data_IF_549241470143
#
_entry.id   IF_549241470143
#
_cell.length_a   1.000
_cell.length_b   1.000
_cell.length_c   1.000
_cell.angle_alpha   90.00
_cell.angle_beta   90.00
_cell.angle_gamma   90.00
#
_symmetry.space_group_name_H-M   'P 1'
#
loop_
_entity.id
_entity.type
_entity.pdbx_description
1 polymer ?
#
# COMPACT_ATOMS: atom_id res chain seq x y z
N UNK A 1 43.20 -48.23 65.09
CA UNK A 1 42.68 -47.25 65.15
C UNK A 1 41.75 -47.41 63.77
N UNK A 2 40.33 -47.54 64.10
CA UNK A 2 38.94 -48.06 62.77
C UNK A 2 38.67 -46.58 62.68
N UNK A 3 39.25 -45.96 61.57
CA UNK A 3 38.00 -44.15 61.16
C UNK A 3 36.42 -44.77 60.71
N UNK A 4 35.86 -44.64 62.01
CA UNK A 4 34.37 -44.32 61.12
C UNK A 4 34.32 -43.65 60.32
N UNK A 5 34.02 -43.87 59.00
CA UNK A 5 33.48 -42.77 57.71
C UNK A 5 31.94 -42.58 58.10
N UNK A 6 31.91 -41.80 58.97
CA UNK A 6 30.13 -40.91 58.99
C UNK A 6 29.79 -40.79 57.34
N UNK A 7 29.17 -42.02 56.83
CA UNK A 7 27.95 -42.07 55.75
C UNK A 7 27.02 -41.03 56.00
N UNK A 8 27.20 -39.44 55.63
CA UNK A 8 25.52 -38.85 55.72
C UNK A 8 24.26 -39.54 55.69
N UNK A 9 23.16 -39.16 56.27
CA UNK A 9 21.99 -39.88 56.22
C UNK A 9 21.27 -39.99 54.97
N UNK A 10 21.16 -39.21 53.93
CA UNK A 10 20.86 -39.39 52.72
C UNK A 10 21.09 -40.38 51.60
N UNK A 11 19.73 -41.10 51.30
CA UNK A 11 19.80 -42.06 50.01
C UNK A 11 20.22 -41.54 48.87
N UNK A 12 20.90 -42.64 48.08
CA UNK A 12 21.31 -42.60 46.46
C UNK A 12 20.52 -41.87 45.91
N UNK A 13 18.94 -41.88 46.16
CA UNK A 13 17.94 -41.22 45.63
C UNK A 13 17.69 -39.49 45.91
N UNK A 14 17.75 -39.64 47.16
CA UNK A 14 18.02 -38.36 47.53
C UNK A 14 18.92 -37.20 47.12
N UNK A 15 20.22 -37.95 47.29
CA UNK A 15 21.31 -36.71 46.54
C UNK A 15 20.98 -36.84 44.95
N UNK A 16 20.82 -37.85 44.44
CA UNK A 16 20.41 -37.43 42.90
C UNK A 16 19.35 -36.63 42.63
N UNK A 17 17.87 -36.40 43.38
CA UNK A 17 16.88 -35.52 43.37
C UNK A 17 17.27 -34.06 43.64
N UNK A 18 18.12 -33.87 44.94
CA UNK A 18 18.99 -32.60 44.96
C UNK A 18 19.95 -32.20 44.02
N UNK A 19 21.16 -32.85 43.62
CA UNK A 19 21.51 -32.55 42.48
C UNK A 19 20.61 -32.41 41.34
N UNK A 20 19.87 -32.89 41.18
CA UNK A 20 18.99 -32.72 39.74
C UNK A 20 18.02 -31.46 40.07
N UNK A 21 17.97 -30.90 41.47
CA UNK A 21 16.99 -29.54 41.66
C UNK A 21 18.12 -28.67 41.81
N UNK A 22 19.65 -28.55 41.98
CA UNK A 22 20.82 -28.07 42.37
C UNK A 22 20.70 -27.09 40.34
N UNK A 23 20.96 -28.69 39.90
CA UNK A 23 21.58 -28.41 38.45
C UNK A 23 19.93 -27.49 37.49
N UNK A 24 18.71 -27.52 38.13
CA UNK A 24 17.75 -26.86 37.34
C UNK A 24 17.62 -25.49 37.71
N UNK A 25 17.73 -25.08 38.96
CA UNK A 25 17.91 -23.96 39.27
C UNK A 25 19.23 -22.56 38.86
N UNK A 26 20.47 -23.48 38.54
CA UNK A 26 21.46 -23.08 38.44
C UNK A 26 21.35 -22.41 36.64
N UNK A 27 20.51 -23.80 35.78
CA UNK A 27 20.00 -23.78 34.47
C UNK A 27 19.04 -21.88 34.64
N UNK A 28 18.41 -22.47 35.84
CA UNK A 28 16.83 -20.73 35.41
C UNK A 28 17.92 -19.37 36.26
N UNK A 29 18.86 -19.94 36.84
CA UNK A 29 19.62 -18.41 37.16
C UNK A 29 20.23 -17.77 35.73
N UNK A 30 20.67 -19.14 35.88
CA UNK A 30 22.02 -18.14 34.18
C UNK A 30 20.75 -17.79 33.07
N UNK A 31 19.48 -18.03 33.14
CA UNK A 31 19.21 -16.89 31.74
C UNK A 31 18.54 -15.66 32.54
N UNK A 32 18.93 -14.71 31.93
CA UNK A 32 18.74 -13.21 32.01
C UNK A 32 17.05 -13.12 31.41
N UNK A 33 16.60 -13.65 30.98
CA UNK A 33 15.10 -13.70 30.46
C UNK A 33 14.46 -14.33 32.21
N UNK A 34 14.91 -15.16 32.51
CA UNK A 34 14.07 -15.73 33.74
C UNK A 34 14.19 -14.53 35.19
N UNK A 35 15.53 -14.14 34.92
CA UNK A 35 16.16 -13.64 36.26
C UNK A 35 15.38 -12.06 35.88
N UNK A 36 14.85 -11.53 34.94
CA UNK A 36 13.91 -10.31 34.77
C UNK A 36 12.81 -10.84 35.08
N UNK A 37 11.73 -11.99 34.66
CA UNK A 37 10.57 -12.27 34.34
C UNK A 37 10.13 -12.99 35.95
N UNK A 38 11.06 -13.74 36.47
CA UNK A 38 10.69 -14.42 37.68
C UNK A 38 11.22 -14.57 38.98
N UNK A 39 11.97 -13.18 39.02
CA UNK A 39 12.72 -13.07 40.64
C UNK A 39 11.91 -14.24 41.76
N UNK A 40 11.27 -14.01 42.03
CA UNK A 40 10.40 -14.32 43.31
C UNK A 40 10.54 -15.70 43.04
N UNK A 41 10.32 -16.42 42.02
CA UNK A 41 10.36 -18.02 41.60
C UNK A 41 11.37 -18.40 41.63
N UNK A 42 12.44 -17.87 41.22
CA UNK A 42 14.03 -18.15 41.38
C UNK A 42 14.21 -18.38 43.19
N UNK A 43 13.56 -17.02 43.61
CA UNK A 43 14.01 -17.09 45.44
C UNK A 43 13.55 -18.42 46.18
N UNK A 44 12.39 -18.41 45.65
CA UNK A 44 11.14 -19.70 45.93
C UNK A 44 11.77 -20.85 45.93
N UNK A 45 12.58 -21.27 44.65
CA UNK A 45 13.13 -22.48 44.23
C UNK A 45 14.40 -22.51 45.01
N UNK A 46 15.58 -21.64 45.44
CA UNK A 46 16.59 -21.34 46.13
C UNK A 46 16.20 -21.75 47.61
N UNK A 47 15.43 -21.11 48.13
CA UNK A 47 15.17 -21.14 49.30
C UNK A 47 14.37 -22.91 49.64
N UNK A 48 13.91 -23.31 48.89
CA UNK A 48 13.21 -24.34 48.79
C UNK A 48 14.30 -25.46 48.75
N UNK A 49 15.24 -25.24 48.03
CA UNK A 49 16.35 -26.31 47.65
C UNK A 49 17.57 -26.11 48.75
N UNK A 50 17.67 -25.18 49.84
CA UNK A 50 18.32 -24.97 50.92
C UNK A 50 17.47 -25.66 52.10
N UNK A 51 16.16 -25.73 52.10
CA UNK A 51 15.65 -26.56 53.41
C UNK A 51 15.25 -28.26 52.99
N UNK A 52 15.64 -28.54 51.29
CA UNK A 52 15.64 -29.93 51.29
C UNK A 52 17.60 -30.17 51.75
N UNK A 53 18.38 -29.61 51.27
CA UNK A 53 19.66 -29.82 51.63
C UNK A 53 20.00 -29.91 53.27
N UNK A 54 18.70 -29.03 54.10
CA UNK A 54 19.25 -29.46 55.35
C UNK A 54 17.96 -30.45 55.83
N UNK A 55 17.26 -30.74 55.19
CA UNK A 55 16.39 -32.38 55.83
C UNK A 55 17.76 -33.47 55.83
N UNK A 56 18.30 -33.00 54.32
CA UNK A 56 18.94 -34.13 53.97
C UNK A 56 19.91 -35.13 55.18
N UNK A 57 20.62 -33.76 55.90
CA UNK A 57 21.74 -34.06 56.78
C UNK A 57 21.03 -34.60 58.11
N UNK A 58 19.43 -34.60 58.45
CA UNK A 58 19.06 -34.97 59.60
C UNK A 58 18.35 -36.73 59.40
N UNK A 59 18.90 -37.31 60.34
CA UNK A 59 18.15 -38.49 60.23
C UNK A 59 16.52 -38.39 60.48
N UNK A 60 16.13 -39.81 59.33
CA UNK A 60 14.72 -39.92 59.16
C UNK A 60 14.32 -38.48 58.34
N UNK A 61 14.99 -37.77 57.61
CA UNK A 61 14.84 -36.60 56.65
C UNK A 61 14.42 -36.72 55.42
N UNK A 62 14.74 -37.88 55.01
CA UNK A 62 15.01 -38.45 53.36
C UNK A 62 13.48 -37.82 53.45
N UNK A 63 12.32 -38.07 53.07
CA UNK A 63 10.90 -38.01 52.59
C UNK A 63 10.55 -36.24 52.42
N UNK A 64 11.47 -35.91 53.60
CA UNK A 64 11.34 -34.11 53.54
C UNK A 64 12.33 -33.55 52.20
N UNK A 65 13.23 -34.16 52.35
CA UNK A 65 14.50 -33.62 51.67
C UNK A 65 13.88 -34.13 49.98
N UNK A 66 13.66 -35.15 49.91
CA UNK A 66 12.67 -35.12 48.39
C UNK A 66 11.57 -34.31 48.02
N UNK A 67 10.64 -34.04 49.42
CA UNK A 67 9.66 -32.93 49.14
C UNK A 67 10.13 -31.83 48.58
N UNK A 68 10.76 -31.48 49.20
CA UNK A 68 11.48 -29.83 48.89
C UNK A 68 12.54 -29.79 47.40
N UNK A 69 13.23 -30.37 47.31
CA UNK A 69 13.60 -31.05 45.86
C UNK A 69 12.74 -30.61 44.83
N UNK A 70 11.95 -31.57 44.98
CA UNK A 70 10.85 -32.08 43.96
C UNK A 70 9.93 -30.03 44.07
N UNK A 71 9.78 -29.28 45.01
CA UNK A 71 9.58 -28.19 45.01
C UNK A 71 10.46 -27.23 44.58
N UNK A 72 11.77 -27.13 44.45
CA UNK A 72 12.50 -26.19 43.87
C UNK A 72 12.71 -26.68 42.42
N UNK A 73 12.67 -28.12 42.17
CA UNK A 73 12.25 -28.41 41.13
C UNK A 73 11.15 -27.48 40.09
N UNK A 74 10.03 -27.78 40.77
CA UNK A 74 8.86 -26.89 40.05
C UNK A 74 9.43 -25.61 40.07
N UNK A 75 9.22 -24.77 41.14
CA UNK A 75 9.67 -23.47 41.36
C UNK A 75 10.36 -22.57 40.19
N UNK A 76 11.60 -23.45 39.91
CA UNK A 76 12.87 -23.63 38.66
C UNK A 76 11.78 -23.70 37.00
N UNK A 77 11.13 -24.65 37.42
CA UNK A 77 10.31 -24.66 36.12
C UNK A 77 9.50 -23.70 35.76
N UNK A 78 8.82 -23.36 36.64
CA UNK A 78 7.77 -22.05 36.47
C UNK A 78 8.41 -20.64 35.80
N UNK A 79 9.79 -20.47 36.90
CA UNK A 79 10.33 -19.34 36.43
C UNK A 79 10.66 -19.70 34.95
N UNK A 80 11.52 -20.71 34.41
CA UNK A 80 11.49 -21.07 33.20
C UNK A 80 10.93 -20.85 31.93
N UNK A 81 9.66 -21.15 32.42
CA UNK A 81 8.51 -20.67 31.80
C UNK A 81 7.79 -19.28 31.54
N UNK A 82 8.16 -18.66 32.51
CA UNK A 82 7.77 -17.04 32.69
C UNK A 82 9.41 -16.94 31.89
N UNK A 83 10.48 -17.19 31.68
CA UNK A 83 11.51 -16.36 31.18
C UNK A 83 11.03 -16.77 29.71
N UNK A 84 10.62 -17.76 28.96
CA UNK A 84 10.51 -18.41 27.92
C UNK A 84 9.27 -17.22 27.16
N UNK A 85 7.90 -17.23 28.08
CA UNK A 85 6.90 -16.29 27.76
C UNK A 85 7.45 -14.94 27.32
N UNK A 86 8.48 -14.10 28.37
CA UNK A 86 8.79 -13.06 27.78
C UNK A 86 9.45 -12.84 26.77
N UNK A 87 10.80 -14.26 26.36
CA UNK A 87 11.08 -13.83 25.38
C UNK A 87 10.28 -14.06 24.05
N UNK A 88 9.32 -15.11 24.07
CA UNK A 88 8.05 -14.67 22.88
C UNK A 88 7.45 -13.54 22.67
N UNK A 89 6.86 -12.53 23.53
CA UNK A 89 6.32 -11.59 24.18
C UNK A 89 7.56 -10.35 22.89
N UNK A 90 8.81 -10.13 23.79
CA UNK A 90 9.48 -9.56 23.11
C UNK A 90 9.80 -9.90 21.56
N UNK A 91 9.69 -10.93 20.99
CA UNK A 91 10.05 -11.49 19.24
C UNK A 91 8.92 -10.85 18.46
N UNK A 92 7.23 -10.92 19.50
CA UNK A 92 6.37 -10.97 19.00
C UNK A 92 6.13 -9.54 18.57
N UNK A 93 6.20 -8.65 19.72
CA UNK A 93 6.69 -7.48 19.28
C UNK A 93 7.61 -7.03 18.19
N UNK A 94 8.54 -7.39 18.59
CA UNK A 94 9.74 -6.82 17.44
C UNK A 94 9.32 -7.51 15.96
N UNK A 95 8.41 -8.56 15.75
CA UNK A 95 8.21 -8.49 14.38
C UNK A 95 6.55 -7.85 13.99
N UNK A 96 6.02 -7.27 14.98
CA UNK A 96 4.61 -6.57 14.50
C UNK A 96 5.50 -4.86 14.40
N UNK A 97 6.83 -4.54 14.86
CA UNK A 97 6.99 -3.43 14.52
C UNK A 97 7.66 -3.75 13.25
N UNK A 98 8.60 -4.47 12.80
CA UNK A 98 8.85 -4.94 11.19
C UNK A 98 7.44 -4.80 10.46
N UNK A 99 6.68 -5.71 10.63
CA UNK A 99 5.63 -5.96 9.91
C UNK A 99 5.06 -4.36 9.06
N UNK A 100 4.98 -3.74 10.29
CA UNK A 100 4.30 -2.27 10.20
C UNK A 100 5.10 -1.66 9.59
N UNK A 101 6.31 -1.53 9.91
CA UNK A 101 7.44 -0.73 8.89
C UNK A 101 7.18 -1.06 7.35
N UNK A 102 6.92 -2.68 6.92
CA UNK A 102 7.04 -3.04 5.44
C UNK A 102 6.18 -2.67 4.92
N UNK A 103 4.73 -2.37 5.54
CA UNK A 103 3.81 -1.86 4.92
C UNK A 103 3.30 -0.35 5.01
N UNK A 104 4.27 0.14 5.84
CA UNK A 104 4.23 1.71 5.05
C UNK A 104 4.71 1.79 4.25
N UNK A 105 6.09 0.88 4.09
CA UNK A 105 7.15 1.31 2.74
C UNK A 105 6.28 0.83 1.38
N UNK A 106 5.54 -0.44 1.93
CA UNK A 106 4.95 -0.21 0.49
C UNK A 106 3.75 0.36 -0.05
N UNK A 107 3.41 1.02 0.89
CA UNK A 107 2.31 2.22 0.58
C UNK A 107 3.18 3.31 0.01
N UNK A 108 4.03 4.00 1.24
CA UNK A 108 4.68 4.40 0.02
C UNK A 108 5.12 4.38 -1.49
N UNK A 109 5.62 3.15 -1.57
CA UNK A 109 5.81 2.44 -3.12
C UNK A 109 4.82 2.57 -3.93
N UNK A 110 3.73 2.23 -3.66
CA UNK A 110 2.47 2.52 -4.19
C UNK A 110 1.97 3.60 -4.50
N UNK A 111 2.07 4.79 -4.00
CA UNK A 111 1.53 5.87 -3.92
C UNK A 111 3.05 6.54 -5.42
N UNK A 112 4.45 6.42 -4.77
CA UNK A 112 5.37 6.87 -6.14
C UNK A 112 4.64 6.56 -7.07
N UNK A 113 4.77 5.01 -7.19
CA UNK A 113 4.33 4.68 -8.85
C UNK A 113 3.49 5.64 -9.26
N UNK A 114 2.18 5.29 -8.48
CA UNK A 114 0.80 6.18 -9.15
C UNK A 114 1.47 7.02 -9.68
N UNK A 115 1.96 8.28 -9.24
CA UNK A 115 2.66 9.38 -9.08
C UNK A 115 3.56 9.39 -10.57
N UNK A 116 4.43 8.93 -10.52
CA UNK A 116 5.82 8.69 -11.72
C UNK A 116 4.33 8.05 -13.16
N UNK A 117 3.82 7.38 -12.97
CA UNK A 117 2.82 6.54 -13.96
C UNK A 117 1.68 7.97 -14.40
N UNK A 118 1.77 8.82 -13.31
CA UNK A 118 0.93 10.27 -13.73
C UNK A 118 1.60 11.14 -14.81
N UNK A 119 3.00 11.27 -14.27
CA UNK A 119 3.60 11.90 -14.66
C UNK A 119 4.09 11.67 -16.51
N UNK A 120 4.29 10.50 -16.29
CA UNK A 120 4.58 9.65 -17.30
C UNK A 120 3.64 9.98 -18.96
N UNK A 121 2.11 9.73 -18.35
CA UNK A 121 1.45 9.62 -18.79
C UNK A 121 1.02 11.30 -19.30
N UNK A 122 1.04 12.40 -18.71
CA UNK A 122 1.32 13.49 -18.71
C UNK A 122 2.51 14.23 -19.69
N UNK A 123 3.42 13.85 -19.75
CA UNK A 123 4.38 13.88 -20.39
C UNK A 123 4.30 13.10 -22.08
N UNK A 124 3.45 11.85 -22.18
CA UNK A 124 3.10 11.27 -23.44
C UNK A 124 2.42 11.78 -24.16
N UNK A 125 0.99 12.54 -23.25
CA UNK A 125 -0.42 13.46 -23.69
C UNK A 125 0.32 14.72 -24.27
N UNK A 126 1.34 15.24 -23.82
CA UNK A 126 2.21 16.29 -24.15
C UNK A 126 3.18 16.41 -25.48
N UNK A 127 3.24 14.90 -25.45
CA UNK A 127 4.06 14.42 -26.63
C UNK A 127 3.35 14.20 -28.10
N UNK A 128 2.15 13.75 -27.70
CA UNK A 128 1.27 13.41 -28.54
C UNK A 128 0.12 14.46 -29.72
N UNK A 129 0.31 15.90 -29.10
CA UNK A 129 -0.44 16.36 -30.09
C UNK A 129 -1.21 17.79 -28.91
N UNK A 130 -1.16 17.45 -28.11
CA UNK A 130 -1.14 18.84 -26.79
C UNK A 130 -0.19 20.06 -27.15
N UNK A 131 -0.74 21.03 -27.27
CA UNK A 131 0.02 22.09 -27.55
C UNK A 131 -0.99 23.44 -26.07
N UNK A 132 0.43 23.88 -25.65
CA UNK A 132 -0.11 24.82 -24.88
C UNK A 132 -0.30 26.05 -25.30
N UNK A 133 -1.44 26.58 -25.36
CA UNK A 133 -2.04 27.34 -26.11
C UNK A 133 -2.69 28.35 -25.09
N UNK A 134 -2.79 30.12 -25.64
CA UNK A 134 -3.34 30.84 -23.74
C UNK A 134 -4.67 30.27 -23.63
N UNK A 135 -5.27 28.96 -23.64
CA UNK A 135 -6.35 29.00 -23.37
C UNK A 135 -5.87 27.20 -22.40
N UNK A 136 -5.29 27.32 -22.19
CA UNK A 136 -4.22 25.98 -21.45
C UNK A 136 -3.91 25.23 -22.74
N UNK A 137 -3.80 23.81 -22.15
CA UNK A 137 -3.28 22.57 -22.70
C UNK A 137 -4.64 21.75 -23.14
N UNK A 138 -4.45 21.57 -24.84
CA UNK A 138 -5.41 21.86 -25.67
C UNK A 138 -5.18 20.64 -26.61
N UNK A 139 -5.86 19.37 -26.64
CA UNK A 139 -5.31 18.08 -28.20
C UNK A 139 -6.40 18.69 -28.79
N UNK A 140 -6.08 18.70 -30.52
CA UNK A 140 -6.63 18.52 -31.71
C UNK A 140 -6.33 17.07 -31.62
N UNK A 141 -7.84 17.01 -32.52
CA UNK A 141 -8.37 16.04 -33.15
C UNK A 141 -8.78 16.10 -34.49
N UNK A 142 -8.09 15.61 -35.76
CA UNK A 142 -8.25 15.94 -37.35
C UNK A 142 -9.56 15.28 -37.52
N UNK A 143 -9.94 15.69 -38.79
CA UNK A 143 -11.32 15.09 -38.85
C UNK A 143 -11.18 13.33 -39.84
N UNK A 144 -10.04 13.08 -39.60
CA UNK A 144 -8.93 11.71 -40.03
C UNK A 144 -10.11 10.71 -38.87
N UNK A 145 -9.85 10.96 -37.66
CA UNK A 145 -10.93 10.32 -36.51
C UNK A 145 -12.81 10.03 -36.78
N UNK A 146 -12.77 10.82 -37.78
CA UNK A 146 -13.94 10.61 -38.25
C UNK A 146 -14.51 10.15 -39.82
N UNK A 147 -15.45 9.41 -39.98
CA UNK A 147 -15.94 8.81 -41.27
C UNK A 147 -16.50 10.79 -42.06
N UNK A 148 -15.94 10.37 -43.12
CA UNK A 148 -15.99 11.62 -44.15
C UNK A 148 -17.59 12.19 -44.09
N UNK A 149 -17.67 13.18 -43.49
CA UNK A 149 -18.98 13.86 -43.60
C UNK A 149 -20.13 14.03 -42.39
N UNK A 150 -19.51 12.83 -41.77
CA UNK A 150 -20.18 11.97 -40.34
C UNK A 150 -19.68 12.45 -38.75
N UNK A 151 -20.32 12.41 -38.05
CA UNK A 151 -20.09 12.63 -36.59
C UNK A 151 -19.50 10.97 -35.96
N UNK A 152 -19.85 9.88 -36.49
CA UNK A 152 -19.37 8.20 -36.58
C UNK A 152 -17.46 8.47 -36.42
N UNK A 153 -17.19 8.13 -35.01
CA UNK A 153 -15.66 7.67 -34.79
C UNK A 153 -15.04 6.27 -35.22
N UNK A 154 -13.81 6.79 -36.18
CA UNK A 154 -13.45 5.49 -36.99
C UNK A 154 -12.56 4.77 -35.81
N UNK A 155 -11.99 3.42 -36.31
CA UNK A 155 -11.24 2.43 -35.53
C UNK A 155 -9.87 3.19 -35.55
N UNK A 156 -9.09 4.29 -35.49
CA UNK A 156 -8.23 5.15 -35.29
C UNK A 156 -8.63 5.99 -33.93
N UNK A 157 -9.98 6.20 -33.99
CA UNK A 157 -10.07 7.32 -32.87
C UNK A 157 -9.86 6.30 -31.34
N UNK A 158 -10.80 5.12 -31.47
CA UNK A 158 -10.40 4.60 -30.15
C UNK A 158 -8.85 4.41 -29.26
N UNK A 159 -7.78 4.11 -30.13
CA UNK A 159 -6.76 4.00 -29.51
C UNK A 159 -6.30 6.01 -28.49
N UNK A 160 -6.51 6.49 -29.38
CA UNK A 160 -6.24 7.95 -28.44
C UNK A 160 -6.91 8.48 -27.88
N UNK A 161 -8.48 8.13 -27.84
CA UNK A 161 -9.48 8.23 -27.05
C UNK A 161 -9.36 7.14 -25.40
N UNK A 162 -8.72 6.48 -26.15
CA UNK A 162 -8.72 5.35 -24.82
C UNK A 162 -7.33 5.80 -23.85
N UNK A 163 -6.61 6.01 -24.68
CA UNK A 163 -5.40 7.35 -23.60
C UNK A 163 -5.50 8.24 -23.01
N UNK A 164 -6.44 9.33 -23.48
CA UNK A 164 -7.14 10.23 -23.41
C UNK A 164 -7.99 9.66 -21.82
N UNK A 165 -9.44 8.70 -21.82
CA UNK A 165 -10.00 8.09 -20.81
C UNK A 165 -9.02 7.26 -19.89
N UNK A 166 -7.68 6.98 -19.75
CA UNK A 166 -7.01 6.49 -18.82
C UNK A 166 -6.23 8.08 -18.17
N UNK A 167 -6.02 8.43 -19.01
CA UNK A 167 -5.29 10.04 -18.22
C UNK A 167 -6.27 10.44 -17.33
N UNK A 168 -7.41 10.64 -17.69
CA UNK A 168 -8.44 11.72 -17.10
C UNK A 168 -8.95 10.31 -16.05
N UNK A 169 -8.70 8.99 -16.20
CA UNK A 169 -9.34 8.24 -15.10
C UNK A 169 -7.98 8.29 -13.55
N UNK A 170 -6.72 8.89 -13.89
CA UNK A 170 -5.85 8.85 -13.18
C UNK A 170 -5.65 10.38 -12.55
N UNK A 171 -6.58 11.11 -12.82
CA UNK A 171 -6.10 12.58 -12.90
C UNK A 171 -8.15 12.98 -12.46
N UNK A 172 -8.48 12.48 -10.98
CA UNK A 172 -10.22 12.62 -11.39
C UNK A 172 -10.36 14.02 -11.41
N UNK A 173 -9.83 14.98 -10.72
CA UNK A 173 -9.94 16.32 -10.34
C UNK A 173 -10.22 17.39 -11.79
N UNK A 174 -9.55 16.48 -13.31
CA UNK A 174 -9.52 17.19 -13.95
C UNK A 174 -10.97 17.02 -14.81
N UNK A 175 -11.48 18.14 -15.53
CA UNK A 175 -12.38 17.98 -16.71
C UNK A 175 -11.73 18.77 -17.87
N UNK A 176 -12.77 18.04 -19.11
CA UNK A 176 -12.43 18.66 -20.05
C UNK A 176 -13.66 18.75 -20.78
N UNK A 177 -13.27 20.22 -21.72
CA UNK A 177 -14.49 20.71 -22.20
C UNK A 177 -13.87 19.98 -23.86
N UNK A 178 -15.05 19.42 -24.61
CA UNK A 178 -14.81 19.04 -26.20
C UNK A 178 -15.57 20.05 -27.43
N UNK A 179 -14.61 20.43 -28.04
CA UNK A 179 -15.00 21.66 -28.53
C UNK A 179 -14.91 21.03 -30.48
N UNK A 180 -16.63 20.93 -30.71
CA UNK A 180 -16.15 20.66 -32.43
C UNK A 180 -16.15 21.95 -33.24
N UNK A 181 -15.40 21.64 -34.68
CA UNK A 181 -15.40 22.76 -35.12
C UNK A 181 -15.70 22.11 -37.17
N UNK A 182 -16.05 22.93 -37.99
CA UNK A 182 -16.46 22.73 -39.30
C UNK A 182 -15.35 23.56 -40.04
N UNK A 183 -15.47 23.12 -41.57
CA UNK A 183 -15.18 24.04 -42.61
C UNK A 183 -16.18 25.01 -42.75
N UNK A 184 -16.07 25.95 -43.53
CA UNK A 184 -16.95 27.04 -43.89
C UNK A 184 -17.70 26.54 -45.76
N UNK A 185 -17.54 25.36 -45.85
CA UNK A 185 -18.64 24.91 -47.04
C UNK A 185 -19.88 24.15 -46.39
N UNK A 186 -21.15 24.30 -47.20
CA UNK A 186 -22.49 23.82 -46.49
C UNK A 186 -23.03 24.84 -45.91
N UNK A 187 -24.18 24.47 -45.36
CA UNK A 187 -25.24 25.52 -44.57
C UNK A 187 -24.26 25.69 -43.13
N UNK A 188 -24.80 27.01 -42.78
CA UNK A 188 -23.94 27.65 -41.25
C UNK A 188 -25.14 26.66 -40.09
N UNK A 189 -26.29 26.16 -40.33
CA UNK A 189 -27.07 25.60 -38.80
C UNK A 189 -26.49 24.07 -39.18
N UNK A 190 -26.20 23.41 -40.52
CA UNK A 190 -25.45 21.92 -40.22
C UNK A 190 -24.44 21.93 -40.02
N UNK A 191 -23.30 23.00 -40.44
CA UNK A 191 -22.13 22.85 -39.53
C UNK A 191 -22.29 23.11 -38.27
N UNK A 192 -23.25 23.73 -37.76
CA UNK A 192 -23.06 23.64 -36.15
C UNK A 192 -23.45 22.63 -35.97
N UNK A 193 -24.55 22.00 -35.92
CA UNK A 193 -25.02 20.74 -35.76
C UNK A 193 -23.85 19.44 -36.08
N UNK A 194 -23.39 19.43 -37.20
CA UNK A 194 -22.21 18.14 -37.24
C UNK A 194 -21.29 18.16 -36.19
N UNK A 195 -20.83 19.59 -36.18
CA UNK A 195 -19.61 20.12 -34.88
C UNK A 195 -20.20 19.66 -33.48
N UNK A 196 -21.27 20.25 -33.34
CA UNK A 196 -21.82 19.74 -32.09
C UNK A 196 -21.76 18.11 -32.09
N UNK A 197 -22.42 17.03 -32.95
CA UNK A 197 -22.66 15.92 -32.89
C UNK A 197 -21.33 15.16 -33.25
N UNK A 198 -20.24 15.49 -33.45
CA UNK A 198 -18.73 15.54 -33.55
C UNK A 198 -17.98 15.78 -31.98
N UNK A 199 -18.31 16.10 -31.59
CA UNK A 199 -18.06 16.76 -29.84
C UNK A 199 -18.67 15.59 -28.86
N UNK A 200 -20.16 15.70 -29.06
CA UNK A 200 -20.59 14.63 -28.82
C UNK A 200 -20.42 13.33 -28.48
N UNK A 201 -20.05 12.86 -29.40
CA UNK A 201 -19.70 11.15 -30.02
C UNK A 201 -18.53 11.05 -29.37
N UNK A 202 -17.09 12.06 -28.96
CA UNK A 202 -15.93 11.62 -28.35
C UNK A 202 -16.73 12.07 -26.65
N UNK A 203 -17.73 12.40 -26.35
CA UNK A 203 -18.08 12.77 -25.21
C UNK A 203 -18.49 11.59 -24.20
N UNK A 204 -19.81 11.33 -25.63
CA UNK A 204 -19.78 9.19 -25.28
C UNK A 204 -18.84 8.56 -25.29
N UNK A 205 -17.93 8.04 -25.99
CA UNK A 205 -17.07 7.58 -26.35
C UNK A 205 -16.31 7.28 -25.04
N UNK A 206 -16.16 8.64 -23.94
CA UNK A 206 -15.22 8.83 -22.70
C UNK A 206 -16.35 8.38 -21.57
N UNK A 207 -17.26 8.89 -22.43
CA UNK A 207 -18.23 8.07 -20.78
C UNK A 207 -18.65 6.74 -20.68
N UNK A 208 -18.93 5.81 -22.22
CA UNK A 208 -18.35 4.69 -22.11
C UNK A 208 -17.16 3.72 -21.44
N UNK A 209 -16.02 4.97 -21.68
CA UNK A 209 -14.81 4.54 -21.33
C UNK A 209 -14.68 4.66 -19.33
N UNK A 210 -15.68 5.01 -18.95
CA UNK A 210 -15.92 5.53 -17.38
C UNK A 210 -15.56 6.44 -17.01
N UNK A 211 -15.71 7.52 -17.58
CA UNK A 211 -15.19 8.96 -17.34
C UNK A 211 -16.70 9.87 -16.83
N UNK A 212 -16.59 10.29 -15.58
CA UNK A 212 -17.92 10.50 -15.49
C UNK A 212 -18.35 11.81 -16.38
N UNK A 213 -19.79 12.01 -16.67
CA UNK A 213 -20.56 12.83 -17.41
C UNK A 213 -20.42 14.25 -17.38
N UNK A 214 -20.25 14.81 -15.56
CA UNK A 214 -20.21 15.77 -15.15
C UNK A 214 -18.91 16.59 -15.23
N UNK A 215 -17.91 15.66 -15.67
CA UNK A 215 -16.65 16.22 -15.67
C UNK A 215 -16.37 16.78 -17.38
N UNK A 216 -17.79 16.09 -18.24
CA UNK A 216 -17.70 16.19 -19.71
C UNK A 216 -18.42 17.78 -20.45
N UNK A 217 -17.57 18.78 -20.78
CA UNK A 217 -18.56 19.52 -21.06
C UNK A 217 -18.14 19.53 -23.03
N UNK A 218 -19.35 19.79 -23.45
CA UNK A 218 -19.56 20.25 -24.77
C UNK A 218 -19.57 20.75 -25.77
N UNK A 219 -19.33 21.22 -26.87
CA UNK A 219 -19.54 23.05 -27.39
C UNK A 219 -19.42 22.75 -28.96
N UNK A 220 -20.51 22.68 -29.88
CA UNK A 220 -20.05 22.90 -31.55
C UNK A 220 -20.14 25.01 -32.01
N UNK A 221 -19.18 24.45 -32.67
CA UNK A 221 -18.78 26.16 -32.91
C UNK A 221 -19.27 26.08 -34.24
N UNK A 222 -19.19 25.21 -34.90
CA UNK A 222 -19.53 25.27 -36.76
C UNK A 222 -17.85 25.91 -37.51
N UNK A 223 -17.90 26.56 -38.36
CA UNK A 223 -17.14 27.29 -38.91
C UNK A 223 -16.56 28.32 -38.08
N UNK A 224 -16.69 28.64 -37.00
CA UNK A 224 -16.28 29.99 -36.32
C UNK A 224 -15.28 29.43 -35.95
N UNK A 225 -13.82 30.39 -35.84
CA UNK A 225 -12.64 30.36 -35.08
C UNK A 225 -11.95 29.64 -36.32
N UNK A 226 -11.98 29.43 -37.72
CA UNK A 226 -10.89 28.75 -37.91
C UNK A 226 -9.23 28.77 -37.70
N UNK A 227 -8.92 27.94 -38.06
CA UNK A 227 -6.81 27.77 -37.90
C UNK A 227 -6.62 27.62 -38.93
N UNK A 228 -7.11 28.16 -39.85
CA UNK A 228 -6.48 27.84 -41.10
C UNK A 228 -7.25 28.27 -42.26
N UNK A 229 -6.73 28.73 -43.61
CA UNK A 229 -7.59 29.38 -44.73
C UNK A 229 -8.66 28.86 -45.43
N UNK A 230 -9.68 28.62 -45.57
CA UNK A 230 -10.86 27.89 -46.19
C UNK A 230 -10.80 27.66 -47.44
N UNK A 231 -9.78 28.56 -48.33
CA UNK A 231 -9.70 28.17 -49.81
C UNK A 231 -8.85 26.95 -50.20
N UNK A 232 -8.55 26.33 -49.49
CA UNK A 232 -7.01 25.47 -49.89
C UNK A 232 -8.45 23.94 -49.32
N UNK A 233 -7.92 22.74 -50.08
CA UNK A 233 -8.76 21.52 -49.39
C UNK A 233 -7.35 21.58 -48.21
N UNK A 234 -6.37 21.44 -48.06
CA UNK A 234 -5.74 21.49 -46.96
C UNK A 234 -5.98 21.96 -45.67
N UNK A 235 -6.88 23.86 -46.04
CA UNK A 235 -6.97 24.64 -44.67
C UNK A 235 -7.95 23.83 -44.01
N UNK A 236 -9.31 23.73 -45.21
CA UNK A 236 -10.23 23.11 -44.68
C UNK A 236 -10.39 21.78 -43.73
N UNK A 237 -9.28 21.09 -44.18
CA UNK A 237 -9.23 19.70 -43.62
C UNK A 237 -8.50 19.92 -42.38
N UNK A 238 -7.81 21.03 -41.61
CA UNK A 238 -7.68 21.51 -40.45
C UNK A 238 -8.20 21.88 -39.61
N UNK A 239 -9.78 23.01 -40.42
CA UNK A 239 -10.56 23.34 -39.86
C UNK A 239 -12.10 22.66 -39.33
N UNK A 240 -11.80 21.45 -39.90
CA UNK A 240 -12.62 20.15 -39.42
C UNK A 240 -11.91 19.23 -38.16
N UNK A 241 -12.07 19.70 -37.13
CA UNK A 241 -11.06 19.18 -35.71
C UNK A 241 -12.52 18.93 -34.34
N UNK A 242 -11.70 18.37 -34.01
CA UNK A 242 -12.69 18.84 -32.34
C UNK A 242 -11.17 18.74 -31.78
N UNK A 243 -11.13 20.34 -30.68
CA UNK A 243 -10.65 20.69 -29.99
C UNK A 243 -10.82 19.73 -28.35
N UNK A 244 -10.13 19.11 -27.74
CA UNK A 244 -10.26 18.81 -26.41
C UNK A 244 -9.15 20.23 -24.90
N UNK A 245 -9.94 21.19 -24.62
CA UNK A 245 -9.31 21.68 -23.39
C UNK A 245 -9.64 20.73 -22.14
N UNK A 246 -8.15 20.88 -21.73
CA UNK A 246 -8.17 20.33 -20.20
C UNK A 246 -7.93 21.59 -19.13
N UNK A 247 -9.45 21.27 -18.31
CA UNK A 247 -9.14 22.12 -16.75
C UNK A 247 -7.38 21.82 -16.57
N UNK A 248 -7.59 23.44 -15.54
CA UNK A 248 -6.26 23.42 -14.77
C UNK A 248 -6.07 21.62 -13.47
N UNK A 249 -5.82 21.57 -12.62
CA UNK A 249 -5.44 20.50 -11.42
C UNK A 249 -6.55 21.06 -10.45
N UNK A 250 -7.24 22.08 -10.18
CA UNK A 250 -8.40 22.83 -9.82
C UNK A 250 -9.95 21.82 -10.31
N UNK A 251 -9.77 22.11 -11.99
CA UNK A 251 -10.74 21.68 -12.57
C UNK A 251 -11.59 23.15 -13.04
N UNK A 252 -10.71 23.90 -13.06
CA UNK A 252 -10.83 25.60 -13.84
C UNK A 252 -10.45 25.50 -15.62
N UNK A 253 -11.61 26.25 -15.85
CA UNK A 253 -11.03 26.56 -17.41
C UNK A 253 -10.83 27.88 -17.44
N UNK A 254 -9.78 28.14 -18.62
CA UNK A 254 -9.53 29.56 -19.33
C UNK A 254 -10.72 30.21 -20.13
N UNK A 255 -11.05 31.36 -19.52
CA UNK A 255 -12.11 31.71 -20.70
C UNK A 255 -12.41 31.35 -21.89
N UNK A 256 -14.05 31.48 -22.02
CA UNK A 256 -14.55 30.81 -23.11
C UNK A 256 -14.13 31.49 -24.59
N UNK A 257 -13.93 31.79 -25.89
CA UNK A 257 -13.62 32.51 -26.58
C UNK A 257 -14.64 33.26 -27.16
#
# INVERSE_FOLDING_TARGET
MTALLLVGCATPETERELGAASARLQRAEADVAVQRSAPKDLQRAAETLQRAERFADYWGGAADARHYAYLSQRYSEIARQQGLLLQHQERIARLEMERDRLRRMLQDARLMTAEQQGLWLEDQMMSLAASETDRGLVMTLGDVLFRAGSAELGNTANRTLLKLARFLQLNPQRKVRIEGYSDSRGDAQENLMLSQARAQAVADLLAELGIDPVRIEVRGYGDRFPVAENASAHGRAQNRRVEILFSDAEGGFAPER
#
